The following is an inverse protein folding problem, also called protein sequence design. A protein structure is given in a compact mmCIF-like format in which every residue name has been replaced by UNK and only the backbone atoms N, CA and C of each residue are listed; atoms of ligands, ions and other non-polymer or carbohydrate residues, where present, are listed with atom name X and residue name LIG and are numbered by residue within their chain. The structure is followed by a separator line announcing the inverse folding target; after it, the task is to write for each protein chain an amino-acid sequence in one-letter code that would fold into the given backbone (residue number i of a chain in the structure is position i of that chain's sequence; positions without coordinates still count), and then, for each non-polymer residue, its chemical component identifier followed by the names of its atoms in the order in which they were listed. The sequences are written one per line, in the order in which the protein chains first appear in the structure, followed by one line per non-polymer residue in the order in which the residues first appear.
data_IF_368456448318
#
_entry.id   IF_368456448318
#
_cell.length_a   1.000
_cell.length_b   1.000
_cell.length_c   1.000
_cell.angle_alpha   90.00
_cell.angle_beta   90.00
_cell.angle_gamma   90.00
#
_symmetry.space_group_name_H-M   'P 1'
#
loop_
_entity.id
_entity.type
_entity.pdbx_description
1 polymer ?
#
# COMPACT_ATOMS: atom_id res chain seq x y z
N UNK A 1 15.50 11.53 -12.31
CA UNK A 1 16.56 12.53 -11.64
C UNK A 1 18.05 11.40 -12.06
N UNK A 2 19.31 11.83 -12.52
CA UNK A 2 20.59 11.10 -12.46
C UNK A 2 21.80 11.90 -12.19
N UNK A 3 23.19 11.22 -11.47
CA UNK A 3 24.25 12.07 -11.43
C UNK A 3 25.23 10.93 -10.87
N UNK A 4 26.23 11.49 -10.48
CA UNK A 4 27.45 10.47 -9.23
C UNK A 4 27.19 11.50 -8.13
N UNK A 5 27.15 10.18 -6.82
CA UNK A 5 27.39 10.80 -5.64
C UNK A 5 28.40 9.72 -5.30
N UNK A 6 28.97 10.16 -4.23
CA UNK A 6 30.15 9.33 -3.06
C UNK A 6 28.99 8.07 -1.85
N UNK A 7 28.67 7.15 -2.52
CA UNK A 7 28.28 6.15 -1.22
C UNK A 7 29.27 5.45 -0.57
N UNK A 8 29.00 5.74 1.13
CA UNK A 8 30.16 4.54 2.03
C UNK A 8 29.42 3.58 1.50
N UNK A 9 30.65 2.68 1.48
CA UNK A 9 31.00 1.15 1.58
C UNK A 9 31.03 0.38 2.88
N UNK A 10 31.89 0.37 3.01
CA UNK A 10 32.33 -0.08 4.21
C UNK A 10 33.42 0.13 4.78
N UNK A 11 33.99 -0.16 6.10
CA UNK A 11 34.98 0.49 6.67
C UNK A 11 36.42 0.59 5.51
N UNK A 12 36.95 -0.73 5.12
CA UNK A 12 37.99 -1.41 4.21
C UNK A 12 38.25 -0.51 3.11
N UNK A 13 36.59 0.05 2.05
CA UNK A 13 36.69 1.13 1.34
C UNK A 13 36.11 2.10 0.95
N UNK A 14 35.71 2.49 2.12
CA UNK A 14 35.15 3.80 2.87
C UNK A 14 34.12 4.50 1.71
N UNK A 15 34.11 5.73 1.16
CA UNK A 15 33.45 6.53 0.35
C UNK A 15 33.70 6.15 -1.54
N UNK A 16 32.92 6.11 -2.14
CA UNK A 16 32.57 5.47 -3.63
C UNK A 16 32.27 5.81 -4.50
N UNK A 17 32.61 6.48 -5.32
CA UNK A 17 32.07 7.61 -6.26
C UNK A 17 31.07 6.06 -7.53
N UNK A 18 29.58 6.46 -6.57
CA UNK A 18 28.70 5.33 -7.99
C UNK A 18 27.71 6.58 -8.68
N UNK A 19 27.17 6.04 -9.75
CA UNK A 19 26.40 6.79 -10.53
C UNK A 19 25.10 6.27 -10.36
N UNK A 20 23.83 7.08 -10.02
CA UNK A 20 22.65 7.45 -9.56
C UNK A 20 21.80 7.43 -9.96
N UNK A 21 20.91 6.82 -10.57
CA UNK A 21 19.26 6.90 -11.21
C UNK A 21 17.89 6.92 -10.44
N UNK A 22 17.90 8.13 -9.56
CA UNK A 22 16.22 8.38 -9.63
C UNK A 22 14.92 7.80 -10.30
N UNK A 23 14.37 6.83 -10.54
CA UNK A 23 12.98 7.15 -10.83
C UNK A 23 11.89 7.23 -10.18
N UNK A 24 11.36 8.12 -10.42
CA UNK A 24 10.68 8.85 -9.65
C UNK A 24 8.89 8.33 -9.87
N UNK A 25 8.80 7.45 -10.70
CA UNK A 25 7.31 6.80 -11.10
C UNK A 25 7.69 5.50 -10.91
N UNK A 26 8.64 4.52 -10.18
CA UNK A 26 8.92 3.46 -9.63
C UNK A 26 8.82 3.41 -7.97
N UNK A 27 9.84 4.77 -7.82
CA UNK A 27 10.09 4.93 -6.02
C UNK A 27 11.30 4.10 -6.00
N UNK A 28 11.88 4.44 -6.53
CA UNK A 28 13.68 3.35 -6.79
C UNK A 28 14.34 4.18 -7.08
N UNK A 29 15.51 4.54 -6.00
CA UNK A 29 16.94 5.20 -6.06
C UNK A 29 17.81 3.60 -6.44
N UNK A 30 18.30 3.44 -7.81
CA UNK A 30 19.01 2.58 -8.17
C UNK A 30 20.33 2.82 -8.47
N UNK A 31 21.65 2.30 -8.54
CA UNK A 31 22.86 2.76 -8.40
C UNK A 31 23.99 2.01 -9.69
N UNK A 32 24.93 2.22 -10.15
CA UNK A 32 26.07 1.62 -11.05
C UNK A 32 27.05 1.93 -10.40
N UNK A 33 28.32 1.15 -10.57
CA UNK A 33 29.72 1.57 -10.41
C UNK A 33 30.29 2.19 -10.80
N UNK A 34 30.01 2.80 -12.60
CA UNK A 34 30.04 4.19 -12.88
C UNK A 34 28.86 4.19 -14.16
N UNK A 35 28.70 5.44 -15.06
CA UNK A 35 28.10 5.51 -15.69
C UNK A 35 28.39 4.42 -17.15
N UNK A 36 29.31 4.59 -17.63
CA UNK A 36 29.83 3.11 -18.60
C UNK A 36 28.89 1.91 -17.79
N UNK A 37 29.07 1.36 -16.74
CA UNK A 37 28.24 0.01 -16.28
C UNK A 37 26.49 0.91 -16.20
N UNK A 38 25.88 1.84 -16.24
CA UNK A 38 24.89 2.49 -16.48
C UNK A 38 24.46 2.27 -17.44
N UNK A 39 25.26 2.62 -18.91
CA UNK A 39 25.00 2.30 -20.27
C UNK A 39 25.06 1.03 -20.58
N UNK A 40 25.27 -0.09 -19.60
CA UNK A 40 25.32 -1.16 -20.32
C UNK A 40 23.95 -2.38 -19.58
N UNK A 41 23.34 -1.11 -18.98
CA UNK A 41 22.33 -1.85 -18.33
C UNK A 41 22.39 -3.00 -16.55
N UNK A 42 24.36 -2.93 -16.37
CA UNK A 42 24.98 -3.51 -15.20
C UNK A 42 24.81 -2.80 -13.86
N UNK A 43 23.41 -2.93 -13.05
CA UNK A 43 22.81 -2.44 -11.92
C UNK A 43 23.72 -2.93 -11.14
N UNK A 44 23.84 -2.21 -9.91
CA UNK A 44 24.73 -2.62 -9.00
C UNK A 44 23.64 -3.06 -7.74
N UNK A 45 23.22 -1.99 -7.32
CA UNK A 45 21.54 -2.16 -6.70
C UNK A 45 21.07 -1.59 -6.73
N UNK A 46 19.59 -1.49 -5.92
CA UNK A 46 18.71 -0.57 -5.87
C UNK A 46 17.95 -0.55 -4.27
N UNK A 47 17.86 0.98 -3.91
CA UNK A 47 16.73 1.07 -2.54
C UNK A 47 15.27 1.47 -2.82
N UNK A 48 14.34 0.73 -2.54
CA UNK A 48 12.88 1.39 -2.88
C UNK A 48 12.99 2.57 -1.45
N UNK A 49 12.33 3.25 -2.21
CA UNK A 49 12.07 4.93 -1.43
C UNK A 49 10.94 4.77 -0.53
N UNK A 50 9.72 4.01 -0.79
CA UNK A 50 8.66 3.94 0.11
C UNK A 50 8.58 3.83 1.38
N UNK A 51 8.65 4.97 2.25
CA UNK A 51 8.84 4.74 3.84
C UNK A 51 10.24 4.94 3.85
N UNK A 52 10.78 5.69 3.40
CA UNK A 52 12.08 5.92 3.32
C UNK A 52 12.33 7.64 4.28
N UNK A 53 13.27 7.43 4.81
CA UNK A 53 13.73 8.80 5.66
C UNK A 53 14.56 9.63 5.30
N UNK A 54 14.93 10.79 4.93
CA UNK A 54 16.37 11.77 4.67
C UNK A 54 16.59 12.54 6.00
N UNK A 55 18.01 12.30 6.07
CA UNK A 55 18.73 12.74 7.23
C UNK A 55 20.15 13.93 6.69
N UNK A 56 19.43 14.70 6.99
CA UNK A 56 21.09 16.08 6.67
C UNK A 56 21.70 16.16 8.12
N UNK A 57 22.71 16.25 7.86
CA UNK A 57 23.57 16.55 8.79
C UNK A 57 24.35 17.64 9.32
N UNK A 58 23.84 18.55 9.98
CA UNK A 58 24.52 20.23 9.76
C UNK A 58 25.74 20.54 9.78
N UNK A 59 26.34 19.68 10.57
CA UNK A 59 27.89 19.53 10.52
C UNK A 59 28.59 19.01 9.66
N UNK A 60 28.09 18.48 8.76
CA UNK A 60 28.49 17.06 7.50
C UNK A 60 28.26 18.07 6.07
N UNK A 61 28.80 18.95 5.37
CA UNK A 61 28.83 20.03 4.18
C UNK A 61 28.42 18.51 3.23
N UNK A 62 27.35 18.85 2.36
CA UNK A 62 27.02 18.04 1.27
C UNK A 62 26.77 16.71 1.74
N UNK A 63 26.56 16.54 2.79
CA UNK A 63 26.40 14.58 3.40
C UNK A 63 24.74 14.81 3.92
N UNK A 64 24.04 13.92 3.41
CA UNK A 64 22.93 13.24 3.61
C UNK A 64 22.67 11.70 3.88
N UNK A 65 21.71 11.26 4.53
CA UNK A 65 21.52 9.81 4.63
C UNK A 65 20.01 9.33 4.35
N UNK A 66 19.82 8.05 3.98
CA UNK A 66 18.82 7.70 3.28
C UNK A 66 18.50 6.58 4.54
N UNK A 67 17.56 6.45 5.30
CA UNK A 67 17.11 5.21 6.24
C UNK A 67 15.71 4.80 6.07
N UNK A 68 15.79 3.87 5.35
CA UNK A 68 15.04 2.46 5.34
C UNK A 68 15.22 0.93 5.70
N UNK A 69 13.85 0.29 5.82
CA UNK A 69 13.82 -1.15 6.43
C UNK A 69 14.85 -0.80 7.50
N UNK A 70 15.51 -0.59 8.19
CA UNK A 70 16.02 -0.50 9.56
C UNK A 70 17.77 -0.66 8.84
N UNK A 71 18.25 -0.02 7.40
CA UNK A 71 19.41 0.10 7.21
C UNK A 71 19.63 1.60 6.86
N UNK A 72 20.87 2.01 7.12
CA UNK A 72 21.25 3.53 7.01
C UNK A 72 21.70 3.63 5.64
N UNK A 73 21.89 4.29 5.00
CA UNK A 73 22.92 4.58 3.67
C UNK A 73 23.35 6.04 3.23
N UNK A 74 24.48 6.23 3.75
CA UNK A 74 25.17 7.74 3.54
C UNK A 74 25.56 8.15 2.48
N UNK A 75 25.71 9.12 1.69
CA UNK A 75 25.91 9.77 0.96
C UNK A 75 26.10 11.24 0.75
N UNK A 76 27.31 11.54 -0.23
CA UNK A 76 28.15 12.49 -0.20
C UNK A 76 28.03 13.54 -1.89
N UNK A 77 27.28 14.66 -1.73
CA UNK A 77 27.79 15.02 -3.12
C UNK A 77 28.49 15.70 -3.08
N UNK A 78 28.68 16.71 -4.38
CA UNK A 78 30.16 17.61 -4.69
C UNK A 78 29.84 18.99 -3.92
N UNK A 79 28.89 19.35 -4.01
CA UNK A 79 28.68 20.35 -3.43
C UNK A 79 26.94 20.74 -2.96
N UNK A 80 27.00 21.83 -2.32
CA UNK A 80 25.64 21.97 -1.23
C UNK A 80 24.36 21.99 -2.04
N UNK A 81 24.67 22.40 -3.88
CA UNK A 81 23.40 22.67 -4.55
C UNK A 81 23.33 21.13 -5.27
N UNK A 82 24.01 20.70 -5.40
CA UNK A 82 24.16 19.10 -6.14
C UNK A 82 23.14 18.44 -4.72
N UNK A 83 23.87 18.59 -3.21
CA UNK A 83 23.23 17.83 -2.43
C UNK A 83 21.74 18.37 -2.26
N UNK A 84 21.04 19.59 -2.34
CA UNK A 84 20.19 20.20 -1.74
C UNK A 84 19.29 19.42 -3.23
N UNK A 85 19.49 19.52 -4.73
CA UNK A 85 18.82 19.05 -5.75
C UNK A 85 18.49 17.68 -5.86
N UNK A 86 19.50 16.82 -4.85
CA UNK A 86 18.81 15.00 -4.59
C UNK A 86 18.75 14.89 -3.23
N UNK A 87 18.17 15.79 -2.30
CA UNK A 87 17.67 15.59 -1.36
C UNK A 87 15.76 15.85 -1.55
N UNK A 88 15.82 17.30 -2.85
CA UNK A 88 14.24 17.69 -3.13
C UNK A 88 13.84 16.96 -3.87
N UNK A 89 14.53 16.09 -5.22
CA UNK A 89 14.05 14.97 -5.56
C UNK A 89 13.62 13.72 -4.80
N UNK A 90 14.51 13.35 -3.90
CA UNK A 90 14.43 12.48 -3.00
C UNK A 90 13.09 12.22 -1.97
N UNK A 91 12.72 13.35 -1.45
CA UNK A 91 11.94 13.61 -0.89
C UNK A 91 10.67 13.89 -1.33
N UNK A 92 10.41 14.40 -2.56
CA UNK A 92 9.42 14.58 -3.64
C UNK A 92 9.09 12.94 -3.82
N UNK A 93 9.81 12.32 -4.22
CA UNK A 93 9.42 10.97 -4.75
C UNK A 93 8.95 9.86 -3.35
N UNK A 94 9.76 10.31 -2.61
CA UNK A 94 8.96 9.01 -1.11
C UNK A 94 8.06 10.03 -0.54
N UNK A 95 7.27 11.28 -1.08
CA UNK A 95 6.11 11.69 -0.70
C UNK A 95 5.28 11.25 -1.74
N UNK A 96 5.46 11.33 -2.69
CA UNK A 96 4.90 10.86 -4.38
C UNK A 96 4.22 9.01 -3.81
N UNK A 97 5.40 8.12 -3.42
CA UNK A 97 4.77 7.15 -3.41
C UNK A 97 4.74 6.67 -2.00
N UNK A 98 5.16 7.36 -0.99
CA UNK A 98 3.92 7.39 0.69
C UNK A 98 2.90 8.09 0.36
N UNK A 99 2.43 8.76 -0.83
CA UNK A 99 1.24 9.18 -1.04
C UNK A 99 0.25 7.94 -1.40
N UNK A 100 0.61 7.00 -1.86
CA UNK A 100 0.10 5.58 -2.03
C UNK A 100 -0.21 5.28 -0.98
N UNK A 101 0.36 5.25 -0.05
CA UNK A 101 -0.53 4.47 1.45
C UNK A 101 -1.29 5.47 2.08
N UNK A 102 -1.08 6.72 1.92
CA UNK A 102 -1.66 8.00 2.29
C UNK A 102 -3.09 7.96 1.48
N UNK A 103 -3.59 7.06 0.33
CA UNK A 103 -4.35 7.53 -0.33
C UNK A 103 -5.41 6.44 0.65
N UNK A 104 -4.47 5.28 1.24
CA UNK A 104 -5.44 4.55 1.75
C UNK A 104 -5.39 4.78 3.30
N UNK A 105 -4.57 5.83 3.51
CA UNK A 105 -4.31 6.56 4.77
C UNK A 105 -5.63 7.73 5.07
N UNK A 106 -6.01 8.40 4.12
CA UNK A 106 -7.10 9.45 3.83
C UNK A 106 -8.38 8.65 3.90
N UNK A 107 -8.37 7.63 3.98
CA UNK A 107 -9.68 7.04 5.01
C UNK A 107 -9.53 7.66 6.26
N UNK A 108 -10.75 8.66 6.93
CA UNK A 108 -10.64 8.58 8.17
C UNK A 108 -10.49 7.67 8.64
N UNK A 109 -9.89 7.13 9.89
CA UNK A 109 -10.02 6.38 10.69
C UNK A 109 -11.49 6.18 11.08
N UNK A 110 -11.64 4.56 11.18
CA UNK A 110 -12.91 4.53 11.35
C UNK A 110 -13.60 4.93 12.41
N UNK A 111 -14.40 5.64 12.55
CA UNK A 111 -14.90 6.12 13.69
C UNK A 111 -15.65 5.26 14.73
N UNK A 112 -16.48 5.24 15.86
CA UNK A 112 -17.35 4.48 16.45
C UNK A 112 -18.47 4.86 15.75
N UNK A 113 -18.66 5.87 15.42
CA UNK A 113 -20.02 6.36 14.36
C UNK A 113 -19.77 5.65 13.06
N UNK A 114 -18.67 5.14 12.66
CA UNK A 114 -18.78 4.46 11.32
C UNK A 114 -18.93 3.64 11.22
N UNK A 115 -18.46 2.79 12.76
CA UNK A 115 -18.95 1.43 13.36
C UNK A 115 -19.97 1.22 13.22
N UNK A 116 -21.39 2.21 14.32
CA UNK A 116 -22.73 1.66 14.05
C UNK A 116 -22.79 1.92 12.93
N UNK A 117 -22.49 3.13 12.39
CA UNK A 117 -23.49 3.01 10.33
C UNK A 117 -23.10 2.06 9.70
N UNK A 118 -21.75 1.09 9.57
CA UNK A 118 -21.81 -0.33 9.02
C UNK A 118 -22.77 -1.49 9.68
N UNK A 119 -22.86 -0.97 10.86
CA UNK A 119 -23.66 -1.99 11.57
C UNK A 119 -24.90 -1.85 11.36
N UNK A 120 -25.66 -0.69 11.24
CA UNK A 120 -26.65 -0.33 10.64
C UNK A 120 -27.11 -0.71 9.45
N UNK A 121 -26.09 -0.63 8.34
CA UNK A 121 -26.23 -1.50 7.06
C UNK A 121 -26.13 -2.58 6.82
N UNK A 122 -25.64 -3.31 7.78
CA UNK A 122 -25.57 -4.97 7.69
C UNK A 122 -26.99 -5.44 7.95
N UNK A 123 -27.93 -4.76 8.95
CA UNK A 123 -28.68 -4.96 9.92
C UNK A 123 -29.84 -4.55 8.28
N UNK A 124 -29.80 -4.20 8.21
CA UNK A 124 -30.73 -2.94 6.38
C UNK A 124 -30.16 -4.39 5.38
N UNK A 125 -29.12 -4.78 5.06
CA UNK A 125 -28.96 -5.66 3.94
C UNK A 125 -29.48 -7.29 4.62
N UNK A 126 -29.10 -7.59 5.87
CA UNK A 126 -30.33 -8.82 6.18
C UNK A 126 -31.77 -8.79 6.56
N UNK A 127 -32.27 -7.98 6.27
CA UNK A 127 -33.66 -7.38 6.30
C UNK A 127 -34.22 -7.62 5.08
N UNK A 128 -33.40 -7.08 4.14
CA UNK A 128 -33.68 -7.04 2.62
C UNK A 128 -33.26 -8.91 2.10
N UNK A 129 -32.44 -9.41 2.82
CA UNK A 129 -32.21 -10.92 2.68
C UNK A 129 -33.67 -11.53 2.93
N UNK A 130 -33.36 -11.54 3.59
CA UNK A 130 -34.72 -11.97 4.70
C UNK A 130 -36.35 -11.93 3.82
N UNK A 131 -36.37 -10.63 2.99
CA UNK A 131 -37.16 -10.42 2.26
C UNK A 131 -37.96 -11.61 0.79
N UNK A 132 -36.14 -11.28 0.45
CA UNK A 132 -35.55 -11.84 -1.09
C UNK A 132 -35.89 -13.72 -0.52
N UNK A 133 -35.52 -14.25 0.96
CA UNK A 133 -35.76 -15.49 1.02
C UNK A 133 -37.55 -15.44 0.62
N UNK A 134 -38.18 -15.08 1.49
CA UNK A 134 -39.32 -14.97 2.00
C UNK A 134 -40.22 -15.70 0.32
N UNK A 135 -39.56 -14.11 -0.62
CA UNK A 135 -40.32 -14.17 -2.03
C UNK A 135 -39.54 -15.46 -2.88
N UNK A 136 -38.53 -15.64 -2.26
CA UNK A 136 -38.11 -16.99 -3.45
C UNK A 136 -39.28 -17.85 -2.94
N UNK A 137 -39.60 -18.43 -1.25
CA UNK A 137 -40.68 -19.51 -1.11
C UNK A 137 -41.62 -19.55 -1.74
N UNK A 138 -42.07 -18.00 -1.91
CA UNK A 138 -43.19 -18.02 -2.76
C UNK A 138 -43.29 -18.58 -4.26
N UNK A 139 -42.41 -17.83 -4.42
CA UNK A 139 -42.33 -18.32 -5.79
C UNK A 139 -41.79 -19.90 -6.09
N UNK A 140 -41.08 -20.82 -5.08
CA UNK A 140 -41.09 -22.22 -5.15
C UNK A 140 -42.39 -22.85 -5.00
N UNK A 141 -43.48 -22.32 -3.91
CA UNK A 141 -44.39 -22.68 -4.21
C UNK A 141 -45.67 -22.79 -5.29
N UNK A 142 -45.42 -21.60 -6.18
CA UNK A 142 -46.31 -21.29 -7.24
C UNK A 142 -45.44 -21.89 -8.83
N UNK A 143 -44.45 -22.26 -8.65
CA UNK A 143 -43.58 -23.33 -9.59
C UNK A 143 -43.94 -24.44 -10.15
N UNK A 144 -44.67 -24.36 -11.44
CA UNK A 144 -45.11 -25.66 -11.85
C UNK A 144 -44.01 -26.47 -12.65
N UNK A 145 -42.73 -25.75 -12.93
CA UNK A 145 -42.13 -26.40 -13.89
C UNK A 145 -41.10 -26.98 -12.80
N UNK A 146 -41.23 -28.30 -12.59
CA UNK A 146 -39.65 -28.91 -11.70
C UNK A 146 -38.29 -28.53 -11.73
N UNK A 147 -37.93 -28.17 -12.64
CA UNK A 147 -36.25 -27.66 -13.02
C UNK A 147 -36.07 -26.54 -11.88
N UNK A 148 -36.94 -25.63 -12.63
CA UNK A 148 -37.06 -24.39 -11.77
C UNK A 148 -37.30 -24.40 -10.51
N UNK A 149 -38.24 -25.09 -10.09
CA UNK A 149 -38.49 -25.54 -8.60
C UNK A 149 -37.11 -25.69 -8.06
N UNK A 150 -36.66 -26.68 -8.89
CA UNK A 150 -35.28 -27.17 -8.06
C UNK A 150 -34.11 -26.49 -7.90
N UNK A 151 -33.64 -25.71 -9.08
CA UNK A 151 -32.95 -24.37 -9.10
C UNK A 151 -33.36 -23.43 -7.63
N UNK A 152 -34.37 -22.88 -7.76
CA UNK A 152 -34.49 -21.83 -6.33
C UNK A 152 -35.13 -22.37 -5.13
N UNK A 153 -35.31 -23.63 -5.25
CA UNK A 153 -34.55 -24.36 -3.99
C UNK A 153 -33.37 -24.52 -3.69
N UNK A 154 -32.90 -24.90 -4.25
CA UNK A 154 -31.00 -24.58 -4.23
C UNK A 154 -30.19 -23.16 -4.00
N UNK A 155 -30.67 -22.38 -4.66
CA UNK A 155 -30.90 -21.05 -4.37
C UNK A 155 -31.44 -20.49 -3.06
N UNK A 156 -32.50 -20.39 -2.49
CA UNK A 156 -32.71 -20.85 -1.34
C UNK A 156 -31.97 -21.30 0.13
N UNK A 157 -31.09 -22.48 -0.30
CA UNK A 157 -30.50 -23.06 0.89
C UNK A 157 -29.18 -22.35 0.56
N UNK A 158 -28.69 -21.16 0.09
CA UNK A 158 -27.70 -21.06 -0.25
C UNK A 158 -27.93 -19.70 0.06
N UNK A 159 -28.61 -18.84 0.03
CA UNK A 159 -29.49 -18.03 0.89
C UNK A 159 -29.57 -17.40 2.60
N UNK A 160 -29.99 -19.06 2.77
CA UNK A 160 -30.13 -19.36 4.01
C UNK A 160 -29.16 -19.81 4.86
N UNK A 161 -27.96 -20.13 4.19
CA UNK A 161 -26.10 -20.35 4.93
C UNK A 161 -25.61 -19.18 4.82
N UNK A 162 -25.94 -18.28 3.86
CA UNK A 162 -25.74 -17.05 3.85
C UNK A 162 -26.23 -15.74 4.73
N UNK A 163 -27.34 -16.21 4.99
CA UNK A 163 -28.38 -15.69 6.20
C UNK A 163 -27.89 -15.87 7.87
N UNK A 164 -27.25 -17.05 8.14
CA UNK A 164 -27.10 -17.21 9.36
C UNK A 164 -25.34 -17.06 9.63
N UNK A 165 -24.72 -17.19 8.43
CA UNK A 165 -23.36 -16.55 8.45
C UNK A 165 -23.21 -15.22 8.77
N UNK A 166 -24.23 -14.21 8.29
CA UNK A 166 -23.87 -12.67 8.71
C UNK A 166 -24.92 -12.59 10.00
N UNK A 167 -25.84 -13.09 10.38
CA UNK A 167 -25.88 -12.88 11.64
C UNK A 167 -25.25 -13.54 13.06
N UNK A 168 -24.16 -14.19 12.86
CA UNK A 168 -23.65 -14.57 13.47
C UNK A 168 -22.23 -13.60 13.72
N UNK A 169 -22.23 -13.08 12.56
CA UNK A 169 -21.10 -12.27 12.27
C UNK A 169 -22.01 -11.00 13.21
N UNK A 170 -22.63 -10.43 12.76
CA UNK A 170 -23.09 -9.24 13.44
C UNK A 170 -23.34 -9.44 14.88
N UNK A 171 -23.74 -10.45 15.70
CA UNK A 171 -23.52 -10.73 16.70
C UNK A 171 -22.30 -11.08 17.40
N UNK A 172 -21.32 -11.30 16.79
CA UNK A 172 -19.82 -11.18 17.75
C UNK A 172 -19.45 -9.74 17.32
N UNK A 173 -19.48 -8.78 16.41
CA UNK A 173 -19.31 -7.95 16.70
C UNK A 173 -20.08 -6.77 17.57
N UNK A 174 -21.36 -7.20 17.73
CA UNK A 174 -21.98 -6.51 18.54
C UNK A 174 -21.37 -6.77 20.29
N UNK A 175 -20.67 -7.71 20.45
CA UNK A 175 -20.18 -8.30 21.37
C UNK A 175 -18.99 -7.71 21.84
N UNK A 176 -18.62 -7.68 21.05
CA UNK A 176 -16.94 -7.29 20.50
C UNK A 176 -16.81 -5.30 20.49
N UNK A 177 -17.80 -4.83 20.81
CA UNK A 177 -18.07 -2.81 21.27
C UNK A 177 -17.67 -3.00 22.54
#
# INVERSE_FOLDING_TARGET
MEGPLLKWTNVMKGWQYRWFILDDDAGLLSYYTSKDKMMRGARRGCVRLKGAIIGVEEEAECTFTITVDGKIFHFKAKDSRDSEKWIRALEDTILRHGRMTYRYSKRPLPTLEDFDRRMSEADAYLQILIEQVKTLDQEISKAINPVQRNAAIHLKEKGMEMLEGIKHSIIVLQIAK
#
